data_IF_005876094970
#
_entry.id   IF_005876094970
#
_cell.length_a   1.000
_cell.length_b   1.000
_cell.length_c   1.000
_cell.angle_alpha   90.00
_cell.angle_beta   90.00
_cell.angle_gamma   90.00
#
_symmetry.space_group_name_H-M   'P 1'
#
loop_
_entity.id
_entity.type
_entity.pdbx_description
1 polymer ?
#
# COMPACT_ATOMS: atom_id res chain seq x y z
N UNK A 1 -8.29 -6.79 9.60
CA UNK A 1 -8.63 -5.27 9.52
C UNK A 1 -10.12 -5.10 8.21
N UNK A 2 -9.92 -5.82 7.39
CA UNK A 2 -11.89 -5.69 6.76
C UNK A 2 -13.12 -6.68 7.53
N UNK A 3 -12.08 -7.95 7.77
CA UNK A 3 -13.32 -8.95 8.12
C UNK A 3 -13.26 -8.56 9.82
N UNK A 4 -12.65 -7.71 10.34
CA UNK A 4 -12.85 -7.17 11.82
C UNK A 4 -13.68 -5.83 11.42
N UNK A 5 -14.11 -5.37 10.63
CA UNK A 5 -15.13 -3.67 11.26
C UNK A 5 -16.48 -4.25 10.95
N UNK A 6 -17.49 -3.26 11.58
CA UNK A 6 -19.02 -3.99 11.80
C UNK A 6 -19.66 -4.27 10.73
N UNK A 7 -19.15 -3.37 9.75
CA UNK A 7 -20.48 -3.87 8.31
C UNK A 7 -19.60 -4.25 7.12
N UNK A 8 -18.63 -4.93 7.47
CA UNK A 8 -17.84 -5.71 6.50
C UNK A 8 -18.77 -6.58 5.77
N UNK A 9 -19.74 -7.55 6.05
CA UNK A 9 -20.60 -8.15 5.00
C UNK A 9 -21.48 -7.16 4.31
N UNK A 10 -21.89 -5.76 4.65
CA UNK A 10 -22.81 -5.00 3.76
C UNK A 10 -22.24 -3.79 2.79
N UNK A 11 -20.90 -3.75 3.27
CA UNK A 11 -19.65 -2.85 2.18
C UNK A 11 -19.44 -3.56 1.23
N UNK A 12 -19.38 -4.93 1.45
CA UNK A 12 -18.56 -6.07 0.54
C UNK A 12 -19.08 -7.26 0.55
N UNK A 13 -20.61 -6.95 0.00
CA UNK A 13 -21.02 -8.02 -0.73
C UNK A 13 -20.89 -9.70 -0.47
N UNK A 14 -20.45 -9.82 0.61
CA UNK A 14 -20.26 -11.03 1.13
C UNK A 14 -18.88 -11.58 0.67
N UNK A 15 -18.08 -11.13 0.66
CA UNK A 15 -16.82 -11.48 0.37
C UNK A 15 -16.11 -12.46 1.19
N UNK A 16 -15.71 -13.35 0.53
CA UNK A 16 -15.59 -14.98 1.27
C UNK A 16 -13.97 -15.15 1.11
N UNK A 17 -13.15 -14.77 1.72
CA UNK A 17 -11.59 -14.73 1.67
C UNK A 17 -11.17 -16.17 1.57
N UNK A 18 -11.78 -17.09 1.65
CA UNK A 18 -11.63 -18.07 1.85
C UNK A 18 -12.30 -19.23 0.74
N UNK A 19 -12.69 -19.20 0.12
CA UNK A 19 -13.20 -19.16 -1.52
C UNK A 19 -12.23 -19.55 -2.50
N UNK A 20 -12.24 -20.42 -2.58
CA UNK A 20 -10.67 -21.12 -4.25
C UNK A 20 -11.43 -20.23 -5.38
N UNK A 21 -12.88 -19.85 -5.73
CA UNK A 21 -13.22 -19.24 -6.85
C UNK A 21 -13.21 -17.72 -6.49
N UNK A 22 -13.48 -17.40 -5.26
CA UNK A 22 -12.96 -15.75 -5.09
C UNK A 22 -11.30 -15.07 -5.30
N UNK A 23 -10.29 -16.45 -4.84
CA UNK A 23 -8.88 -16.07 -4.81
C UNK A 23 -8.29 -16.18 -6.22
N UNK A 24 -9.12 -17.01 -7.39
CA UNK A 24 -8.70 -17.10 -8.96
C UNK A 24 -9.35 -16.08 -9.61
N UNK A 25 -10.54 -15.40 -9.12
CA UNK A 25 -11.12 -13.96 -9.72
C UNK A 25 -10.25 -12.60 -9.51
N UNK A 26 -9.80 -12.79 -7.94
CA UNK A 26 -8.41 -12.08 -7.29
C UNK A 26 -7.27 -11.94 -8.14
N UNK A 27 -6.89 -12.97 -8.37
CA UNK A 27 -5.54 -13.24 -8.85
C UNK A 27 -6.10 -12.81 -10.77
N UNK A 28 -6.86 -12.74 -11.24
CA UNK A 28 -6.95 -12.10 -12.15
C UNK A 28 -7.04 -10.64 -12.56
N UNK A 29 -7.87 -10.49 -11.69
CA UNK A 29 -7.76 -8.41 -11.66
C UNK A 29 -6.74 -7.87 -10.91
N UNK A 30 -6.07 -8.69 -9.99
CA UNK A 30 -4.84 -7.87 -10.08
C UNK A 30 -3.73 -7.97 -10.68
N UNK A 31 -4.02 -9.16 -11.90
CA UNK A 31 -2.60 -9.55 -12.98
C UNK A 31 -2.51 -7.85 -13.98
N UNK A 32 -3.43 -6.71 -14.07
CA UNK A 32 -3.14 -5.72 -14.84
C UNK A 32 -2.34 -4.76 -14.63
N UNK A 33 -2.06 -4.67 -13.31
CA UNK A 33 -1.53 -3.43 -12.28
C UNK A 33 -0.92 -3.71 -11.25
N UNK A 34 -0.65 -5.22 -10.83
CA UNK A 34 -0.03 -6.00 -9.74
C UNK A 34 1.60 -4.85 -10.06
N UNK A 35 2.45 -5.55 -11.53
CA UNK A 35 3.72 -4.78 -11.64
C UNK A 35 3.60 -3.22 -11.48
N UNK A 36 2.93 -2.75 -11.93
CA UNK A 36 3.03 -1.28 -11.75
C UNK A 36 2.84 -1.17 -9.94
N UNK A 37 1.73 -1.58 -9.37
CA UNK A 37 1.93 -1.54 -7.72
C UNK A 37 2.98 -2.13 -6.70
N UNK A 38 3.38 -2.92 -7.64
CA UNK A 38 4.71 -3.51 -7.09
C UNK A 38 6.00 -2.47 -7.13
N UNK A 39 6.36 -1.57 -8.40
CA UNK A 39 6.86 -0.71 -8.78
C UNK A 39 7.10 0.25 -7.49
N UNK A 40 5.62 0.96 -7.01
CA UNK A 40 5.08 2.27 -6.73
C UNK A 40 6.03 1.82 -5.06
N UNK A 41 5.42 0.25 -4.93
CA UNK A 41 5.54 0.05 -3.19
C UNK A 41 6.92 -0.64 -3.32
N UNK A 42 8.14 -0.56 -4.04
CA UNK A 42 8.93 -0.60 -4.11
C UNK A 42 9.77 0.96 -3.61
N UNK A 43 9.21 2.21 -4.30
CA UNK A 43 9.85 3.40 -4.33
C UNK A 43 9.47 4.11 -2.84
N UNK A 44 8.16 3.61 -2.54
CA UNK A 44 7.65 3.91 -0.82
C UNK A 44 8.43 3.69 0.35
N UNK A 45 8.95 2.29 -0.06
CA UNK A 45 9.71 1.25 0.99
C UNK A 45 11.13 1.98 0.90
N UNK A 46 11.76 2.10 -0.57
CA UNK A 46 12.85 3.24 -0.32
C UNK A 46 12.84 4.26 0.35
N UNK A 47 12.07 5.45 0.20
CA UNK A 47 11.87 6.65 0.72
C UNK A 47 11.74 6.33 2.45
N UNK A 48 11.05 5.12 3.02
CA UNK A 48 10.61 5.37 4.14
C UNK A 48 11.55 4.37 4.74
N UNK A 49 13.07 4.15 4.17
CA UNK A 49 14.35 3.26 4.57
C UNK A 49 15.80 4.81 4.55
N UNK A 50 15.30 5.68 3.28
CA UNK A 50 16.51 6.54 3.17
C UNK A 50 16.08 7.59 3.85
N UNK A 51 14.75 8.46 3.56
CA UNK A 51 14.82 9.74 3.76
C UNK A 51 13.61 9.74 5.21
N UNK A 52 12.87 9.03 5.54
CA UNK A 52 11.76 8.66 6.85
C UNK A 52 12.59 8.37 7.90
N UNK A 53 13.58 7.37 7.56
CA UNK A 53 14.55 6.84 8.01
C UNK A 53 14.24 5.68 9.29
N UNK A 54 12.87 5.03 8.77
CA UNK A 54 11.90 4.36 9.15
C UNK A 54 12.38 2.45 9.39
N UNK A 55 12.59 1.42 9.94
CA UNK A 55 12.82 -0.19 9.37
C UNK A 55 11.90 -0.42 8.30
N UNK A 56 11.75 -1.00 7.26
CA UNK A 56 11.44 -1.72 6.31
C UNK A 56 11.03 -3.20 6.62
N UNK A 57 10.09 -3.21 6.93
CA UNK A 57 9.77 -4.71 6.71
C UNK A 57 9.81 -5.87 5.24
N UNK A 58 10.01 -4.88 4.44
CA UNK A 58 9.62 -5.06 2.73
C UNK A 58 8.10 -4.68 2.19
N UNK A 59 8.20 -5.04 0.87
CA UNK A 59 7.34 -5.06 0.69
C UNK A 59 6.64 -6.64 0.09
N UNK A 60 5.00 -6.71 0.43
CA UNK A 60 4.42 -8.17 0.86
C UNK A 60 3.38 -7.72 -0.31
N UNK A 61 2.99 -8.95 -0.93
CA UNK A 61 1.55 -9.07 -1.45
C UNK A 61 0.51 -9.76 -0.72
N UNK A 62 -0.46 -9.26 -0.49
CA UNK A 62 -1.59 -9.77 -0.03
C UNK A 62 -2.88 -9.49 -0.36
N UNK A 63 -3.94 -10.26 0.46
CA UNK A 63 -5.73 -10.54 -0.79
C UNK A 63 -6.14 -9.17 -0.03
N UNK A 64 -5.59 -8.21 0.12
CA UNK A 64 -5.96 -6.88 1.07
C UNK A 64 -7.53 -6.17 -0.03
N UNK A 65 -8.91 -6.27 0.55
CA UNK A 65 -9.67 -6.05 -0.83
C UNK A 65 -9.98 -4.78 -1.06
N UNK A 66 -9.15 -3.49 -0.18
CA UNK A 66 -9.05 -2.57 -0.42
C UNK A 66 -8.12 -2.18 -1.77
N UNK A 67 -7.22 -3.03 -1.58
CA UNK A 67 -5.98 -2.55 -3.37
C UNK A 67 -7.19 -3.63 -4.66
N UNK A 68 -7.98 -3.87 -4.71
CA UNK A 68 -8.73 -4.78 -4.90
C UNK A 68 -9.91 -4.16 -6.02
N UNK A 69 -10.35 -3.17 -5.56
CA UNK A 69 -11.78 -2.00 -5.86
C UNK A 69 -10.60 -1.32 -6.74
N UNK A 70 -9.61 -1.12 -7.18
CA UNK A 70 -8.60 -0.22 -7.63
C UNK A 70 -8.64 -0.61 -9.22
N UNK A 71 -9.17 0.05 -10.22
CA UNK A 71 -8.77 -0.17 -11.00
C UNK A 71 -7.20 0.65 -11.78
N UNK A 72 -6.22 0.85 -11.04
CA UNK A 72 -5.58 1.66 -10.85
C UNK A 72 -4.08 0.77 -10.34
N UNK A 73 -2.41 1.09 -10.33
CA UNK A 73 -1.63 0.56 -9.15
C UNK A 73 -1.79 1.25 -8.14
N UNK A 74 -2.17 0.17 -7.02
CA UNK A 74 -2.39 0.85 -5.71
C UNK A 74 -1.55 -0.05 -4.65
N UNK A 75 -1.29 0.40 -3.77
CA UNK A 75 -0.57 -0.02 -2.32
C UNK A 75 -1.17 0.51 -0.55
N UNK A 76 -0.58 -0.59 -0.09
CA UNK A 76 -1.39 -0.05 1.50
C UNK A 76 0.08 0.03 1.82
N UNK A 77 0.05 1.03 3.01
CA UNK A 77 1.71 1.65 3.52
C UNK A 77 0.90 1.17 4.91
N UNK A 78 2.29 0.67 5.70
CA UNK A 78 2.23 0.37 7.01
C UNK A 78 3.23 1.65 7.98
N UNK A 79 2.89 2.65 8.31
CA UNK A 79 3.57 3.97 8.40
C UNK A 79 4.08 3.58 9.90
N UNK A 80 3.79 2.56 10.61
CA UNK A 80 4.88 2.25 11.72
C UNK A 80 2.98 1.19 12.58
N UNK A 81 3.64 1.10 13.99
CA UNK A 81 3.02 0.06 14.93
C UNK A 81 2.32 1.04 15.86
N UNK A 82 1.05 1.59 16.32
CA UNK A 82 1.06 2.11 17.60
C UNK A 82 0.90 1.03 18.66
N UNK A 83 0.99 -0.35 18.55
CA UNK A 83 1.21 -1.03 20.11
C UNK A 83 2.76 -0.93 20.76
N UNK A 84 3.54 -0.78 19.63
CA UNK A 84 4.65 -0.08 20.37
C UNK A 84 4.75 1.52 20.50
N UNK A 85 5.10 2.01 21.56
CA UNK A 85 5.04 2.89 22.65
C UNK A 85 5.96 3.74 21.70
N UNK A 86 7.08 3.24 21.27
CA UNK A 86 8.20 4.29 20.74
C UNK A 86 7.69 4.85 19.36
N UNK A 87 7.56 4.01 18.35
CA UNK A 87 6.71 4.19 17.49
C UNK A 87 5.48 5.18 17.02
N UNK A 88 4.35 4.74 18.34
CA UNK A 88 3.56 5.75 18.67
C UNK A 88 3.49 6.93 19.01
N UNK A 89 4.43 7.42 19.98
CA UNK A 89 5.20 8.75 19.84
C UNK A 89 5.68 9.57 18.73
N UNK A 90 6.24 8.86 17.92
CA UNK A 90 6.74 9.57 16.64
C UNK A 90 5.62 9.35 15.78
N UNK A 91 4.80 8.83 15.35
CA UNK A 91 3.35 9.21 14.93
C UNK A 91 2.73 10.06 15.23
N UNK A 92 2.61 9.99 16.34
CA UNK A 92 2.23 11.39 16.78
C UNK A 92 2.34 13.07 16.79
N UNK A 93 3.73 12.85 16.28
CA UNK A 93 4.42 14.13 16.26
C UNK A 93 4.06 14.85 14.98
N UNK A 94 4.13 16.31 14.69
CA UNK A 94 3.95 16.43 13.47
C UNK A 94 4.93 16.39 12.52
N UNK A 95 6.30 16.37 13.25
CA UNK A 95 8.19 16.14 12.01
C UNK A 95 7.97 14.71 11.37
N UNK A 96 7.17 13.91 12.14
CA UNK A 96 7.24 12.67 11.88
C UNK A 96 5.76 12.02 11.15
N UNK A 97 4.85 12.93 11.12
CA UNK A 97 3.52 13.06 9.78
C UNK A 97 4.15 13.41 8.81
N UNK A 98 5.17 15.18 8.93
CA UNK A 98 5.66 15.65 7.87
C UNK A 98 6.13 14.78 7.51
N UNK A 99 7.44 13.89 7.64
CA UNK A 99 8.50 13.03 7.21
C UNK A 99 8.07 11.87 6.35
N UNK A 100 6.58 11.84 7.16
CA UNK A 100 6.12 10.10 6.33
C UNK A 100 5.54 10.75 5.03
N UNK A 101 4.93 11.68 4.80
CA UNK A 101 3.91 12.00 4.37
C UNK A 101 5.01 12.97 2.61
N UNK A 102 6.27 13.33 3.04
CA UNK A 102 7.25 13.35 2.66
C UNK A 102 7.37 12.72 1.70
N UNK A 103 8.28 11.39 2.43
CA UNK A 103 8.64 10.23 1.71
C UNK A 103 8.15 9.46 0.58
N UNK A 104 6.71 9.63 1.18
CA UNK A 104 5.26 8.78 0.30
C UNK A 104 5.10 9.71 -1.18
N UNK A 105 5.32 11.08 -0.78
CA UNK A 105 5.01 12.14 -1.90
C UNK A 105 6.13 11.95 -2.80
N UNK A 106 7.78 11.97 -2.65
CA UNK A 106 8.65 11.58 -3.14
C UNK A 106 9.02 10.40 -3.97
N UNK A 107 8.24 9.16 -3.15
CA UNK A 107 7.83 7.95 -4.04
C UNK A 107 6.89 7.99 -4.88
N UNK A 108 5.75 8.65 -4.89
CA UNK A 108 4.68 8.88 -5.95
C UNK A 108 5.74 9.55 -7.22
N UNK A 109 6.35 10.85 -6.91
CA UNK A 109 6.92 11.87 -7.27
C UNK A 109 7.62 10.89 -8.86
N UNK A 110 8.92 10.13 -8.25
CA UNK A 110 9.83 9.26 -8.81
C UNK A 110 8.86 8.21 -9.67
N UNK A 111 7.89 7.99 -9.06
CA UNK A 111 6.99 6.55 -9.74
C UNK A 111 6.43 7.35 -11.27
N UNK A 112 6.08 8.21 -10.53
CA UNK A 112 5.23 9.39 -11.95
C UNK A 112 6.21 9.44 -13.33
N UNK A 113 7.31 10.11 -12.97
CA UNK A 113 8.34 10.22 -13.76
C UNK A 113 8.56 9.20 -14.60
N UNK A 114 9.06 7.90 -14.26
CA UNK A 114 9.22 7.04 -14.66
C UNK A 114 8.34 6.55 -15.78
N UNK A 115 7.08 6.34 -15.17
CA UNK A 115 5.75 6.16 -16.27
C UNK A 115 5.43 7.43 -17.32
N UNK A 116 6.08 8.32 -16.52
CA UNK A 116 5.99 9.53 -18.17
C UNK A 116 6.79 9.25 -19.05
N UNK A 117 8.19 9.87 -18.62
CA UNK A 117 9.73 8.99 -19.08
C UNK A 117 9.84 8.03 -20.27
N UNK A 118 9.03 6.85 -19.64
CA UNK A 118 9.16 5.41 -20.64
C UNK A 118 8.20 5.85 -22.03
N UNK A 119 6.92 7.11 -21.53
CA UNK A 119 6.45 7.20 -23.21
C UNK A 119 6.87 8.03 -24.23
N UNK A 120 8.62 8.27 -24.14
CA UNK A 120 9.06 9.18 -24.54
C UNK A 120 9.68 7.92 -25.53
N UNK A 121 8.88 7.36 -26.67
CA UNK A 121 9.70 6.81 -27.89
C UNK A 121 8.39 7.44 -29.33
#
# INVERSE_FOLDING_TARGET
>A
VILQEKDYQRRYEGFNPNSPQGNILFSLFQSAYITNSLRLAQRVDKQFRTSVGRSSRGVKQAGFLVLWKSTMPSVLIESGFLTDRTEEKYLDTKAGQQAIAEGIYQAFHQYKRELEGTRGE
#
